data_IF_072633898119
#
_entry.id   IF_072633898119
#
_cell.length_a   1.000
_cell.length_b   1.000
_cell.length_c   1.000
_cell.angle_alpha   90.00
_cell.angle_beta   90.00
_cell.angle_gamma   90.00
#
_symmetry.space_group_name_H-M   'P 1'
#
loop_
_entity.id
_entity.type
_entity.pdbx_description
1 polymer ?
#
# COMPACT_ATOMS: atom_id res chain seq x y z
N UNK A 1 6.26 -6.07 19.55
CA UNK A 1 7.40 -4.54 18.51
C UNK A 1 7.75 -4.62 17.23
N UNK A 2 8.31 -5.58 16.82
CA UNK A 2 9.02 -6.72 15.56
C UNK A 2 8.02 -6.56 14.57
N UNK A 3 6.94 -5.96 14.53
CA UNK A 3 5.73 -6.35 13.22
C UNK A 3 5.69 -5.08 13.34
N UNK A 4 6.18 -3.86 13.65
CA UNK A 4 5.44 -2.48 12.86
C UNK A 4 6.08 -1.91 11.80
N UNK A 5 7.10 -2.41 11.58
CA UNK A 5 8.69 -1.99 10.55
C UNK A 5 7.69 -2.65 9.46
N UNK A 6 7.52 -4.06 8.97
CA UNK A 6 6.91 -4.76 8.38
C UNK A 6 5.62 -4.49 7.70
N UNK A 7 4.80 -3.81 8.47
CA UNK A 7 3.13 -3.75 8.58
C UNK A 7 3.11 -3.20 7.58
N UNK A 8 3.64 -2.17 6.46
CA UNK A 8 2.97 -1.63 5.37
C UNK A 8 3.63 -2.21 4.28
N UNK A 9 4.03 -3.13 4.21
CA UNK A 9 5.01 -4.48 2.98
C UNK A 9 4.25 -5.41 3.03
N UNK A 10 3.74 -5.72 4.58
CA UNK A 10 2.92 -7.10 4.53
C UNK A 10 1.60 -6.44 4.04
N UNK A 11 1.30 -6.06 4.29
CA UNK A 11 -0.56 -5.22 3.65
C UNK A 11 -0.43 -5.05 2.16
N UNK A 12 0.84 -4.18 1.16
CA UNK A 12 0.62 -4.38 0.49
C UNK A 12 1.21 -5.47 -0.55
N UNK A 13 1.75 -6.57 0.24
CA UNK A 13 1.89 -7.48 -0.44
C UNK A 13 0.71 -8.74 -0.69
N UNK A 14 -0.09 -8.66 0.67
CA UNK A 14 -1.38 -9.11 1.01
C UNK A 14 -2.35 -8.94 -0.36
N UNK A 15 -2.43 -7.12 -0.16
CA UNK A 15 -3.26 -7.13 -1.32
C UNK A 15 -3.18 -7.26 -2.56
N UNK A 16 -1.65 -7.98 -2.67
CA UNK A 16 -1.07 -8.32 -4.66
C UNK A 16 -1.26 -9.61 -4.23
N UNK A 17 -2.02 -10.39 -3.45
CA UNK A 17 -2.00 -11.65 -3.43
C UNK A 17 -3.40 -12.24 -3.85
N UNK A 18 -4.24 -10.80 -2.86
CA UNK A 18 -5.38 -11.14 -3.47
C UNK A 18 -6.02 -10.53 -4.69
N UNK A 19 -5.72 -9.53 -5.32
CA UNK A 19 -5.49 -9.14 -6.66
C UNK A 19 -5.29 -10.17 -7.72
N UNK A 20 -4.78 -10.99 -7.35
CA UNK A 20 -3.98 -12.15 -7.91
C UNK A 20 -5.24 -13.56 -7.98
N UNK A 21 -6.08 -13.45 -7.22
CA UNK A 21 -6.76 -14.48 -6.39
C UNK A 21 -8.05 -14.22 -7.15
N UNK A 22 -8.30 -12.77 -7.37
CA UNK A 22 -9.65 -11.82 -7.74
C UNK A 22 -9.51 -11.95 -9.37
N UNK A 23 -8.43 -11.41 -9.67
CA UNK A 23 -7.82 -11.94 -11.29
C UNK A 23 -8.04 -13.33 -11.68
N UNK A 24 -7.90 -14.34 -11.09
CA UNK A 24 -7.97 -15.57 -10.99
C UNK A 24 -9.71 -16.00 -11.63
N UNK A 25 -10.66 -15.66 -10.57
CA UNK A 25 -11.56 -16.40 -10.34
C UNK A 25 -12.88 -14.93 -11.03
N UNK A 26 -12.15 -13.58 -11.65
CA UNK A 26 -12.65 -13.04 -12.63
C UNK A 26 -13.14 -13.96 -14.11
N UNK A 27 -11.82 -14.58 -14.58
CA UNK A 27 -11.26 -15.21 -15.57
C UNK A 27 -11.88 -16.45 -15.68
N UNK A 28 -12.57 -17.24 -14.74
CA UNK A 28 -13.44 -18.06 -14.72
C UNK A 28 -14.90 -17.96 -14.69
N UNK A 29 -15.36 -16.99 -14.12
CA UNK A 29 -16.56 -16.41 -14.42
C UNK A 29 -16.80 -15.68 -15.74
N UNK A 30 -15.96 -15.56 -16.63
CA UNK A 30 -15.98 -14.76 -17.90
C UNK A 30 -16.02 -13.32 -17.40
N UNK A 31 -16.01 -12.82 -16.15
CA UNK A 31 -16.31 -11.65 -15.85
C UNK A 31 -15.34 -10.06 -16.67
N UNK A 32 -15.66 -9.41 -17.29
CA UNK A 32 -15.18 -8.43 -17.63
C UNK A 32 -14.16 -7.18 -16.96
N UNK A 33 -14.08 -7.30 -15.72
CA UNK A 33 -13.75 -7.05 -14.63
C UNK A 33 -12.45 -6.40 -14.50
N UNK A 34 -11.47 -5.08 -14.93
CA UNK A 34 -10.53 -4.85 -14.95
C UNK A 34 -9.81 -5.12 -13.37
N UNK A 35 -9.08 -5.94 -13.01
CA UNK A 35 -8.30 -5.75 -11.71
C UNK A 35 -6.75 -5.40 -11.92
N UNK A 36 -6.92 -4.75 -12.90
CA UNK A 36 -5.18 -4.07 -13.20
C UNK A 36 -4.59 -3.13 -12.71
N UNK A 37 -5.51 -1.63 -12.16
CA UNK A 37 -5.71 -0.86 -11.35
C UNK A 37 -5.30 -0.65 -10.00
N UNK A 38 -5.45 -1.85 -8.85
CA UNK A 38 -5.92 -2.22 -7.97
C UNK A 38 -4.29 -2.89 -7.81
N UNK A 39 -3.72 -3.76 -8.73
CA UNK A 39 -3.01 -4.24 -8.59
C UNK A 39 -1.46 -3.27 -9.17
N UNK A 40 -1.38 -2.40 -9.53
CA UNK A 40 -1.05 -1.30 -9.88
C UNK A 40 -0.92 -0.01 -9.15
N UNK A 41 -1.79 0.05 -8.17
CA UNK A 41 -1.88 0.36 -6.90
C UNK A 41 -1.15 -0.02 -5.60
N UNK A 42 -1.17 -1.24 -5.66
CA UNK A 42 -0.66 -1.95 -4.43
C UNK A 42 1.38 -2.13 -4.70
N UNK A 43 1.61 -2.11 -6.13
CA UNK A 43 3.08 -1.71 -6.73
C UNK A 43 3.51 -0.94 -6.16
N UNK A 44 2.97 0.22 -6.06
CA UNK A 44 3.42 1.58 -5.98
C UNK A 44 3.20 1.89 -4.88
N UNK A 45 2.57 1.46 -4.06
CA UNK A 45 2.35 1.90 -2.43
C UNK A 45 3.85 1.24 -1.93
N UNK A 46 3.60 -0.10 -2.61
CA UNK A 46 5.35 -0.54 -1.67
C UNK A 46 6.40 0.12 -2.10
N UNK A 47 6.65 0.07 -3.71
CA UNK A 47 7.72 1.56 -4.01
C UNK A 47 7.51 2.67 -3.31
N UNK A 48 6.73 2.98 -3.01
CA UNK A 48 6.52 4.30 -2.06
C UNK A 48 7.31 4.47 -0.83
N UNK A 49 6.88 2.93 -0.51
CA UNK A 49 7.41 2.52 1.11
C UNK A 49 8.59 2.10 0.88
N UNK A 50 9.03 1.77 0.22
CA UNK A 50 10.23 1.07 -0.11
C UNK A 50 11.32 2.16 -0.12
N UNK A 51 10.85 4.09 -1.01
CA UNK A 51 11.31 5.12 -1.17
C UNK A 51 11.91 5.49 0.35
N UNK A 52 10.35 5.51 1.00
CA UNK A 52 9.87 6.18 2.21
C UNK A 52 11.22 5.73 3.32
N UNK A 53 11.46 4.12 3.21
CA UNK A 53 12.67 3.86 4.20
C UNK A 53 14.01 3.59 4.03
N UNK A 54 13.86 3.61 2.25
CA UNK A 54 15.98 4.02 2.13
C UNK A 54 16.16 5.48 2.84
N UNK A 55 15.08 6.39 2.26
CA UNK A 55 15.39 7.55 3.29
C UNK A 55 15.24 7.89 4.40
N UNK A 56 13.99 7.49 5.00
CA UNK A 56 14.58 7.68 6.72
C UNK A 56 16.10 6.92 7.27
N UNK A 57 16.59 5.91 6.35
CA UNK A 57 17.39 5.19 6.89
C UNK A 57 18.98 6.17 6.48
N UNK A 58 18.64 6.96 5.32
CA UNK A 58 19.51 7.91 4.73
C UNK A 58 19.71 8.65 5.54
N UNK A 59 18.90 9.52 6.16
CA UNK A 59 18.50 10.40 6.90
C UNK A 59 19.30 10.15 8.51
N UNK A 60 19.01 8.85 8.95
CA UNK A 60 19.39 8.36 10.32
C UNK A 60 20.89 8.23 9.93
N UNK A 61 21.42 7.88 8.78
CA UNK A 61 23.43 7.99 8.94
C UNK A 61 23.88 9.11 8.38
N UNK A 62 23.00 10.03 7.86
CA UNK A 62 23.58 12.12 7.87
C UNK A 62 23.17 12.56 9.32
N UNK A 63 22.19 12.27 9.89
CA UNK A 63 21.89 12.79 11.12
C UNK A 63 23.37 12.48 12.35
N UNK A 64 24.16 11.60 12.22
CA UNK A 64 25.29 11.44 12.90
C UNK A 64 26.59 12.29 12.43
N UNK A 65 26.53 13.10 11.65
CA UNK A 65 27.39 14.28 11.12
C UNK A 65 26.35 15.40 11.12
N UNK A 66 25.19 15.81 10.83
CA UNK A 66 24.85 16.81 11.41
C UNK A 66 23.33 16.91 11.75
N UNK A 67 22.75 16.75 13.08
CA UNK A 67 21.73 16.64 13.73
C UNK A 67 20.75 17.89 13.31
N UNK A 68 20.90 18.61 12.57
CA UNK A 68 19.93 19.09 12.06
C UNK A 68 18.67 18.08 11.10
N UNK A 69 19.19 17.13 10.32
CA UNK A 69 18.87 16.16 9.94
C UNK A 69 17.60 15.42 11.04
N UNK A 70 17.35 15.40 11.86
CA UNK A 70 16.79 15.01 12.80
C UNK A 70 15.20 15.52 12.25
N UNK A 71 15.17 16.94 12.47
CA UNK A 71 13.85 17.75 11.91
C UNK A 71 13.29 17.50 10.80
N UNK A 72 14.13 17.12 9.93
CA UNK A 72 13.82 16.17 8.27
C UNK A 72 12.89 15.14 8.76
N UNK A 73 13.05 13.90 9.64
CA UNK A 73 12.45 12.78 10.03
C UNK A 73 10.80 13.25 10.46
N UNK A 74 10.74 14.04 11.45
CA UNK A 74 9.41 14.65 11.38
C UNK A 74 8.27 14.38 10.78
N UNK A 75 8.50 15.69 9.34
CA UNK A 75 7.74 15.31 8.32
C UNK A 75 7.69 14.32 7.27
N UNK A 76 8.41 13.34 7.34
CA UNK A 76 8.91 12.07 7.14
C UNK A 76 8.17 10.93 6.97
N UNK A 77 8.01 11.12 8.58
CA UNK A 77 7.57 10.11 9.54
C UNK A 77 5.85 10.40 9.20
N UNK A 78 5.41 11.67 9.35
CA UNK A 78 4.22 11.89 9.21
C UNK A 78 3.38 11.62 7.71
N UNK A 79 3.91 12.26 6.92
CA UNK A 79 3.26 11.70 5.05
C UNK A 79 3.52 10.05 5.42
N UNK A 80 4.68 9.49 5.92
CA UNK A 80 4.40 7.85 5.74
C UNK A 80 3.45 7.22 6.53
N UNK A 81 3.15 8.02 7.46
CA UNK A 81 1.87 7.80 8.35
C UNK A 81 0.14 8.02 7.88
N UNK A 82 0.17 9.47 7.32
CA UNK A 82 -0.95 9.48 6.48
C UNK A 82 -1.16 9.17 5.39
N UNK A 83 0.28 8.66 4.26
CA UNK A 83 -0.10 7.66 3.68
C UNK A 83 -0.61 6.32 3.35
N UNK A 84 0.14 5.94 4.41
CA UNK A 84 -0.36 4.71 5.57
C UNK A 84 -1.98 4.48 5.68
N UNK A 85 -2.34 5.54 6.00
CA UNK A 85 -3.57 5.43 6.44
C UNK A 85 -4.62 5.55 5.22
N UNK A 86 -4.01 6.51 4.49
CA UNK A 86 -4.98 6.69 3.19
C UNK A 86 -5.29 5.21 2.22
N UNK A 87 -4.38 4.93 2.37
CA UNK A 87 -4.09 3.07 1.39
C UNK A 87 -4.70 1.75 2.35
N UNK A 88 -4.58 2.36 3.81
CA UNK A 88 -5.51 1.21 4.62
C UNK A 88 -6.93 1.22 5.16
N UNK A 89 -7.42 2.71 4.56
CA UNK A 89 -8.73 3.10 5.01
C UNK A 89 -9.78 3.57 3.61
N UNK A 90 -9.13 4.13 2.60
CA UNK A 90 -9.94 4.89 1.32
C UNK A 90 -9.46 3.36 0.35
N UNK A 91 -8.17 3.31 0.08
CA UNK A 91 -8.08 2.16 -1.27
C UNK A 91 -9.14 1.16 -0.82
N UNK A 92 -9.17 0.61 0.42
CA UNK A 92 -10.41 -1.03 0.43
C UNK A 92 -11.85 -0.77 0.13
N UNK A 93 -12.30 0.63 0.44
CA UNK A 93 -13.23 0.80 0.29
C UNK A 93 -13.66 1.49 -1.04
N UNK A 94 -12.85 2.03 -1.70
CA UNK A 94 -12.78 2.40 -3.19
C UNK A 94 -13.05 0.75 -3.95
N UNK A 95 -11.99 -0.16 -3.96
CA UNK A 95 -11.66 -0.98 -4.36
C UNK A 95 -13.25 -2.07 -4.00
N UNK A 96 -13.67 -1.72 -3.08
CA UNK A 96 -14.91 -2.76 -2.64
C UNK A 96 -16.47 -2.30 -3.77
N UNK A 97 -16.41 -1.13 -3.77
CA UNK A 97 -17.35 -0.52 -4.42
C UNK A 97 -16.81 -0.26 -6.35
N UNK A 98 -15.58 -0.76 -6.83
CA UNK A 98 -15.89 -0.89 -7.99
C UNK A 98 -16.19 -2.08 -8.18
N UNK A 99 -15.70 -3.36 -7.34
CA UNK A 99 -15.96 -4.42 -7.16
C UNK A 99 -17.40 -5.10 -7.18
N UNK A 100 -18.09 -4.28 -6.42
CA UNK A 100 -19.59 -4.41 -6.43
C UNK A 100 -20.27 -3.77 -7.29
N UNK A 101 -20.01 -2.48 -7.58
CA UNK A 101 -21.04 -2.21 -9.44
C UNK A 101 -20.49 -3.10 -10.49
N UNK A 102 -19.75 -4.05 -10.55
CA UNK A 102 -19.24 -4.44 -11.45
C UNK A 102 -19.24 -6.08 -11.44
N UNK A 103 -20.39 -6.23 -10.28
CA UNK A 103 -20.83 -7.83 -10.15
C UNK A 103 -20.12 -8.90 -9.94
N UNK A 104 -18.72 -8.70 -9.13
CA UNK A 104 -17.90 -9.41 -8.42
C UNK A 104 -17.94 -9.44 -6.94
N UNK A 105 -18.42 -9.09 -6.52
CA UNK A 105 -18.90 -9.22 -5.37
C UNK A 105 -20.26 -9.08 -5.19
N UNK A 106 -21.07 -10.33 -4.47
CA UNK A 106 -22.33 -10.37 -4.17
C UNK A 106 -22.01 -9.80 -2.86
N UNK A 107 -23.63 -9.32 -2.16
CA UNK A 107 -24.00 -9.13 -0.84
C UNK A 107 -24.72 -10.39 -0.57
N UNK A 108 -23.42 -10.92 -0.04
CA UNK A 108 -24.29 -12.14 1.38
C UNK A 108 -24.02 -10.98 2.59
#
# INVERSE_FOLDING_TARGET
MKRFLTYPFRIGIQEVRENKQLIKKSKDLSSKVNIYPFMYAAYMYLLIMSIMYITVIYILIGAIFDPIGFIILIPTILTTWIFTLIYKKVFPKTKKYYLESNGLYKND
#
